data_IF_511805756306
#
_entry.id   IF_511805756306
#
_cell.length_a   1.000
_cell.length_b   1.000
_cell.length_c   1.000
_cell.angle_alpha   90.00
_cell.angle_beta   90.00
_cell.angle_gamma   90.00
#
_symmetry.space_group_name_H-M   'P 1'
#
loop_
_entity.id
_entity.type
_entity.pdbx_description
1 polymer ?
#
# COMPACT_ATOMS: atom_id res chain seq x y z
N UNK A 1 -5.98 13.90 -2.54
CA UNK A 1 -5.35 13.79 -1.54
C UNK A 1 -4.03 14.98 -1.50
N UNK A 2 -3.84 14.88 0.04
CA UNK A 2 -2.45 15.20 0.08
C UNK A 2 -1.51 14.84 1.47
N UNK A 3 0.02 14.68 1.70
CA UNK A 3 0.28 13.68 2.45
C UNK A 3 -0.26 14.42 3.31
N UNK A 4 -0.53 15.08 3.73
CA UNK A 4 -1.04 14.98 5.46
C UNK A 4 -2.12 13.76 5.52
N UNK A 5 -2.69 13.81 4.31
CA UNK A 5 -3.84 12.54 4.59
C UNK A 5 -3.45 11.30 4.84
N UNK A 6 -2.33 11.53 4.48
CA UNK A 6 -1.47 9.70 4.89
C UNK A 6 -0.26 9.68 5.59
N UNK A 7 0.47 10.87 6.21
CA UNK A 7 1.07 10.86 7.45
C UNK A 7 -0.38 10.91 9.01
N UNK A 8 -0.96 11.56 8.91
CA UNK A 8 -1.91 11.91 9.96
C UNK A 8 -2.99 10.33 10.28
N UNK A 9 -2.86 9.94 11.15
CA UNK A 9 -3.66 8.41 11.24
C UNK A 9 -5.22 8.75 11.14
N UNK A 10 -5.70 9.43 11.50
CA UNK A 10 -7.38 9.83 11.85
C UNK A 10 -7.95 10.18 10.05
N UNK A 11 -6.83 10.86 9.59
CA UNK A 11 -7.15 11.35 8.16
C UNK A 11 -6.86 10.02 7.24
N UNK A 12 -6.17 9.60 7.43
CA UNK A 12 -6.21 8.41 6.77
C UNK A 12 -7.27 7.54 6.87
N UNK A 13 -7.51 7.19 7.49
CA UNK A 13 -8.63 6.06 8.48
C UNK A 13 -10.13 6.30 7.89
N UNK A 14 -10.04 7.66 7.17
CA UNK A 14 -11.47 8.51 6.47
C UNK A 14 -11.25 8.57 5.01
N UNK A 15 -10.03 8.94 4.47
CA UNK A 15 -10.07 8.29 3.29
C UNK A 15 -9.85 7.10 2.57
N UNK A 16 -9.68 5.83 3.52
CA UNK A 16 -9.41 4.41 3.63
C UNK A 16 -11.34 4.18 2.80
N UNK A 17 -11.88 4.62 4.22
CA UNK A 17 -13.30 4.30 4.67
C UNK A 17 -14.29 5.37 3.38
N UNK A 18 -13.55 6.11 2.88
CA UNK A 18 -14.50 7.18 1.90
C UNK A 18 -14.44 6.30 0.47
N UNK A 19 -12.94 5.59 0.22
CA UNK A 19 -12.06 5.15 -1.35
C UNK A 19 -12.92 3.49 -1.50
N UNK A 20 -13.24 2.95 -0.10
CA UNK A 20 -13.76 1.43 0.38
C UNK A 20 -15.47 1.91 -0.18
N UNK A 21 -15.95 2.81 0.28
CA UNK A 21 -17.70 3.52 0.66
C UNK A 21 -17.86 3.52 -1.55
N UNK A 22 -16.87 3.88 -2.20
CA UNK A 22 -16.81 4.31 -3.59
C UNK A 22 -16.80 3.12 -4.20
N UNK A 23 -15.49 2.32 -3.88
CA UNK A 23 -15.13 0.94 -4.68
C UNK A 23 -16.71 -0.18 -4.36
N UNK A 24 -17.13 0.09 -3.37
CA UNK A 24 -18.06 -0.62 -2.94
C UNK A 24 -19.56 -0.58 -3.61
N UNK A 25 -19.75 0.59 -3.63
CA UNK A 25 -21.12 1.25 -4.74
C UNK A 25 -20.61 1.51 -6.33
N UNK A 26 -19.45 0.43 -6.76
CA UNK A 26 -19.44 0.37 -8.33
C UNK A 26 -18.93 1.85 -8.65
N UNK A 27 -18.35 2.71 -7.78
CA UNK A 27 -17.80 4.13 -8.03
C UNK A 27 -16.35 4.32 -8.59
N UNK A 28 -15.90 4.56 -9.53
CA UNK A 28 -14.33 4.16 -9.54
C UNK A 28 -14.08 5.87 -9.19
N UNK A 29 -13.24 6.46 -8.31
CA UNK A 29 -12.34 7.23 -7.88
C UNK A 29 -11.27 7.91 -8.81
N UNK A 30 -11.44 9.01 -8.90
CA UNK A 30 -10.42 9.79 -9.96
C UNK A 30 -9.72 10.71 -8.70
N UNK A 31 -8.41 10.44 -8.75
CA UNK A 31 -7.50 10.96 -7.47
C UNK A 31 -6.55 11.48 -7.96
N UNK A 32 -6.39 13.20 -7.22
CA UNK A 32 -4.81 13.28 -7.68
C UNK A 32 -4.43 14.02 -6.38
N UNK A 33 -3.45 15.19 -6.74
CA UNK A 33 -3.00 16.20 -5.35
C UNK A 33 -3.92 16.87 -5.24
N UNK A 34 -4.01 17.67 -3.91
CA UNK A 34 -4.78 18.85 -4.11
C UNK A 34 -3.98 19.70 -3.79
N UNK A 35 -3.66 20.20 -5.19
CA UNK A 35 -2.55 21.42 -4.92
C UNK A 35 -2.92 22.74 -4.80
N UNK A 36 -4.19 22.89 -4.44
CA UNK A 36 -4.86 24.29 -3.92
C UNK A 36 -4.79 24.42 -2.63
N UNK A 37 -4.50 23.24 -1.35
CA UNK A 37 -3.76 23.09 -0.23
C UNK A 37 -2.59 22.79 -0.12
N UNK A 38 -1.62 21.99 -0.98
CA UNK A 38 -0.56 21.88 -0.92
C UNK A 38 -0.01 22.50 -0.67
N UNK A 39 0.95 23.10 0.10
CA UNK A 39 2.09 23.54 0.18
C UNK A 39 3.55 22.55 0.08
N UNK A 40 4.70 23.40 -0.36
CA UNK A 40 5.83 22.84 -0.44
C UNK A 40 6.42 21.76 0.42
N UNK A 41 6.38 21.80 2.02
CA UNK A 41 6.11 20.70 2.58
C UNK A 41 4.96 19.52 2.79
N UNK A 42 4.04 19.54 1.99
CA UNK A 42 3.00 18.70 2.34
C UNK A 42 2.84 18.21 0.70
N UNK A 43 3.35 18.24 0.24
CA UNK A 43 3.16 17.97 -1.43
C UNK A 43 3.95 16.56 -1.44
N UNK A 44 3.04 15.52 -1.88
CA UNK A 44 3.45 14.01 -2.65
C UNK A 44 4.65 14.30 -3.50
N UNK A 45 4.80 15.06 -4.21
CA UNK A 45 5.84 15.82 -4.88
C UNK A 45 5.38 15.20 -6.65
N UNK A 46 5.13 13.96 -6.82
CA UNK A 46 4.60 13.59 -7.99
C UNK A 46 3.32 12.66 -7.74
N UNK A 47 2.63 12.35 -9.20
CA UNK A 47 1.37 11.15 -9.26
C UNK A 47 2.37 9.72 -9.09
N UNK A 48 3.18 9.80 -9.54
CA UNK A 48 4.00 8.00 -9.14
C UNK A 48 3.75 7.79 -7.87
N UNK A 49 4.48 8.41 -6.85
CA UNK A 49 4.55 8.16 -5.22
C UNK A 49 2.62 8.55 -4.78
N UNK A 50 2.06 9.25 -5.27
CA UNK A 50 0.65 9.32 -4.76
C UNK A 50 -0.28 8.03 -5.37
N UNK A 51 0.01 7.36 -6.36
CA UNK A 51 -0.61 5.91 -7.33
C UNK A 51 -0.12 5.37 -6.20
N UNK A 52 0.62 5.15 -5.68
CA UNK A 52 0.97 4.08 -4.73
C UNK A 52 0.90 4.10 -3.17
N UNK A 53 0.89 5.18 -2.73
CA UNK A 53 -0.06 6.02 -1.48
C UNK A 53 -1.64 5.07 -1.81
N UNK A 54 -2.25 5.90 -2.98
CA UNK A 54 -3.70 5.30 -3.65
C UNK A 54 -3.93 4.11 -3.47
N UNK A 55 -3.27 2.99 -4.13
CA UNK A 55 -3.29 1.69 -3.92
C UNK A 55 -3.07 1.27 -2.98
N UNK A 56 -2.02 1.90 -1.34
CA UNK A 56 -1.94 1.08 -0.38
C UNK A 56 -3.58 1.42 0.43
N UNK A 57 -3.78 2.92 0.43
CA UNK A 57 -4.96 3.16 0.60
C UNK A 57 -6.53 2.31 0.34
N UNK A 58 -6.05 2.21 -0.66
CA UNK A 58 -7.47 1.16 -1.31
C UNK A 58 -7.76 0.07 -1.39
N UNK A 59 -6.25 -0.67 -0.75
CA UNK A 59 -6.31 -2.23 -0.65
C UNK A 59 -5.75 -2.50 -1.79
N UNK A 60 -5.36 -1.99 -3.01
CA UNK A 60 -5.23 -2.59 -4.53
C UNK A 60 -4.24 -4.21 -4.41
N UNK A 61 -4.70 -4.91 -4.98
CA UNK A 61 -3.70 -6.07 -5.38
C UNK A 61 -2.47 -6.00 -6.16
N UNK A 62 -2.60 -4.67 -7.26
CA UNK A 62 -1.64 -4.44 -8.43
C UNK A 62 -2.29 -2.99 -8.74
N UNK A 63 -0.85 -2.35 -8.70
CA UNK A 63 -0.92 -1.39 -9.57
C UNK A 63 -0.24 -0.75 -10.63
N UNK A 64 -0.78 -0.32 -11.80
CA UNK A 64 -0.34 -0.24 -13.56
C UNK A 64 -0.01 1.46 -13.56
N UNK A 65 1.02 1.18 -13.63
CA UNK A 65 1.70 2.76 -13.87
C UNK A 65 2.09 2.81 -15.47
N UNK A 66 1.33 3.62 -16.28
CA UNK A 66 1.06 4.16 -17.68
C UNK A 66 2.30 5.07 -17.67
N UNK A 67 3.20 5.10 -18.79
CA UNK A 67 4.08 6.07 -19.15
C UNK A 67 4.17 6.02 -20.37
N UNK A 68 5.00 6.74 -21.21
CA UNK A 68 5.48 7.03 -22.75
C UNK A 68 6.38 5.71 -23.38
N UNK A 69 6.99 5.04 -22.13
CA UNK A 69 8.12 3.82 -22.54
C UNK A 69 7.04 2.67 -21.98
N UNK A 70 7.67 1.26 -22.99
CA UNK A 70 7.04 0.04 -22.71
C UNK A 70 7.01 -0.58 -21.09
N UNK A 71 8.11 -0.06 -20.72
CA UNK A 71 8.80 -0.60 -19.28
C UNK A 71 10.08 0.09 -19.16
N UNK A 72 11.37 -0.83 -18.24
CA UNK A 72 12.21 -0.93 -17.77
C UNK A 72 13.33 -1.48 -18.38
N UNK A 73 14.60 -0.69 -19.07
CA UNK A 73 15.06 -1.59 -19.78
C UNK A 73 16.26 -1.49 -19.40
N UNK A 74 17.54 -2.43 -19.51
CA UNK A 74 18.75 -2.57 -19.62
C UNK A 74 19.49 -1.48 -19.99
N UNK A 75 19.42 -0.69 -20.49
CA UNK A 75 19.79 0.72 -20.66
C UNK A 75 18.77 1.60 -21.35
N UNK A 76 19.27 2.72 -21.31
CA UNK A 76 18.06 4.00 -22.16
C UNK A 76 18.33 3.56 -23.34
N UNK A 77 16.91 3.15 -24.12
CA UNK A 77 17.01 2.18 -25.31
C UNK A 77 17.60 2.95 -26.92
N UNK A 78 16.96 4.90 -25.88
CA UNK A 78 16.88 6.36 -27.00
C UNK A 78 18.81 5.95 -27.57
N UNK A 79 19.50 5.83 -26.89
CA UNK A 79 20.91 5.84 -26.99
C UNK A 79 21.43 4.58 -26.83
N UNK A 80 20.84 3.23 -26.80
CA UNK A 80 21.78 1.92 -27.22
C UNK A 80 20.89 1.64 -27.30
N UNK A 81 20.86 0.94 -28.72
CA UNK A 81 19.94 0.01 -29.26
C UNK A 81 20.19 -1.67 -29.24
N UNK A 82 21.01 -1.78 -28.09
CA UNK A 82 20.96 -3.66 -27.62
C UNK A 82 20.24 -3.52 -26.23
N UNK A 83 19.62 -2.30 -26.10
CA UNK A 83 18.63 -2.04 -24.80
C UNK A 83 17.52 -3.27 -24.88
N UNK A 84 17.56 -4.14 -23.72
CA UNK A 84 16.12 -4.92 -23.61
C UNK A 84 15.69 -4.77 -22.76
N UNK A 85 14.26 -4.91 -23.07
CA UNK A 85 13.33 -4.61 -21.71
C UNK A 85 13.30 -5.87 -20.62
N UNK A 86 13.08 -5.15 -19.32
CA UNK A 86 13.49 -6.14 -18.50
C UNK A 86 11.54 -6.62 -17.79
N UNK A 87 11.61 -7.67 -18.18
CA UNK A 87 9.65 -8.37 -17.98
C UNK A 87 9.68 -8.30 -16.75
N UNK A 88 10.38 -8.79 -15.87
CA UNK A 88 10.35 -8.95 -14.14
C UNK A 88 11.29 -8.83 -13.34
N UNK A 89 10.84 -8.30 -12.02
CA UNK A 89 11.62 -7.33 -11.18
C UNK A 89 11.64 -7.98 -9.86
N UNK A 90 12.16 -8.82 -9.59
CA UNK A 90 11.62 -9.74 -8.36
C UNK A 90 12.34 -8.61 -6.65
N UNK A 91 13.16 -7.72 -6.99
CA UNK A 91 14.11 -7.07 -5.95
C UNK A 91 14.66 -5.90 -6.69
N UNK A 92 14.28 -4.72 -6.51
CA UNK A 92 14.77 -3.09 -6.37
C UNK A 92 16.18 -3.08 -5.58
N UNK A 93 17.01 -3.28 -6.11
CA UNK A 93 18.47 -2.84 -5.51
C UNK A 93 19.14 -1.61 -6.47
N UNK A 94 19.95 -1.55 -5.74
CA UNK A 94 21.35 0.08 -6.33
C UNK A 94 21.42 -0.11 -7.81
N UNK A 95 21.83 -1.56 -7.84
CA UNK A 95 22.29 -1.55 -9.73
C UNK A 95 20.53 -0.96 -10.43
N UNK A 96 19.63 -1.68 -10.17
CA UNK A 96 18.58 -1.02 -10.72
C UNK A 96 18.01 0.34 -10.59
N UNK A 97 18.26 1.02 -9.50
CA UNK A 97 18.20 2.03 -9.24
C UNK A 97 18.78 3.66 -9.96
N UNK A 98 20.06 2.62 -10.47
CA UNK A 98 21.32 3.60 -11.14
C UNK A 98 20.66 3.35 -12.40
N UNK A 99 20.36 2.39 -12.76
CA UNK A 99 19.77 1.79 -14.08
C UNK A 99 18.65 2.77 -14.60
N UNK A 100 17.57 3.20 -13.72
CA UNK A 100 16.51 4.11 -14.25
C UNK A 100 16.91 5.79 -13.97
N UNK A 101 18.17 5.98 -13.70
CA UNK A 101 18.91 7.42 -13.91
C UNK A 101 18.58 7.71 -12.66
N UNK A 102 18.34 7.17 -11.46
CA UNK A 102 18.07 7.85 -10.61
C UNK A 102 19.75 7.71 -9.77
N UNK A 103 20.14 8.64 -8.91
CA UNK A 103 21.05 9.26 -7.95
C UNK A 103 20.66 8.00 -7.00
N UNK A 104 21.66 7.87 -6.07
CA UNK A 104 21.83 6.65 -5.14
C UNK A 104 20.84 7.32 -3.73
N UNK A 105 20.93 8.26 -3.73
CA UNK A 105 20.07 9.60 -3.28
C UNK A 105 18.58 9.38 -2.99
N UNK A 106 17.87 9.10 -4.16
CA UNK A 106 16.73 9.25 -4.39
C UNK A 106 15.99 10.82 -5.06
N UNK A 107 17.05 11.38 -5.10
CA UNK A 107 16.33 12.78 -5.57
C UNK A 107 16.16 13.00 -7.22
N UNK A 108 15.80 12.41 -7.88
CA UNK A 108 15.24 12.48 -9.09
C UNK A 108 14.04 13.18 -9.59
N UNK A 109 13.39 13.79 -10.18
CA UNK A 109 13.05 15.10 -10.90
C UNK A 109 11.92 14.28 -11.83
N UNK A 110 11.51 13.33 -11.63
CA UNK A 110 10.34 12.43 -12.60
C UNK A 110 10.91 11.88 -13.60
N UNK A 111 10.26 10.92 -13.97
CA UNK A 111 10.50 9.94 -15.06
C UNK A 111 10.42 8.45 -14.33
N UNK A 112 11.55 7.52 -15.41
CA UNK A 112 11.42 6.09 -14.73
C UNK A 112 12.02 6.21 -13.13
N UNK A 113 13.11 6.82 -12.40
CA UNK A 113 13.45 7.06 -11.59
C UNK A 113 12.05 7.02 -10.33
N UNK A 114 11.50 8.18 -10.45
CA UNK A 114 10.25 7.99 -9.45
C UNK A 114 9.12 7.03 -9.71
N UNK A 115 8.78 6.12 -10.52
CA UNK A 115 8.28 5.47 -11.02
C UNK A 115 8.63 3.86 -10.55
N UNK A 116 10.33 3.59 -9.95
CA UNK A 116 10.70 2.93 -9.50
C UNK A 116 10.75 2.85 -8.01
N UNK A 117 10.31 3.91 -7.70
CA UNK A 117 10.40 4.84 -6.22
C UNK A 117 8.64 4.12 -6.10
N UNK A 118 8.22 4.45 -6.55
CA UNK A 118 6.58 4.49 -6.72
C UNK A 118 6.04 2.40 -6.09
N UNK A 119 7.34 1.93 -7.46
CA UNK A 119 6.93 0.59 -7.24
C UNK A 119 7.69 0.00 -6.24
N UNK A 120 8.57 0.52 -5.45
CA UNK A 120 9.72 -0.17 -4.41
C UNK A 120 8.57 0.02 -3.28
N UNK A 121 7.89 1.26 -3.09
CA UNK A 121 7.10 1.43 -2.06
C UNK A 121 5.39 0.34 -2.06
N UNK A 122 4.98 0.35 -2.90
CA UNK A 122 3.72 -0.61 -3.30
C UNK A 122 3.96 -1.82 -3.45
N UNK A 123 5.41 -2.45 -3.82
CA UNK A 123 6.20 -3.84 -3.58
C UNK A 123 6.00 -4.19 -2.27
N UNK A 124 6.86 -3.56 -1.52
CA UNK A 124 7.27 -3.48 0.09
C UNK A 124 5.78 -3.66 0.84
N UNK A 125 5.04 -2.82 0.09
CA UNK A 125 3.01 -2.83 1.18
C UNK A 125 2.38 -4.29 0.72
N UNK A 126 2.80 -5.02 -0.55
CA UNK A 126 2.31 -6.25 -0.91
C UNK A 126 1.70 -6.03 -2.13
N UNK A 127 1.85 -5.11 -2.68
CA UNK A 127 1.07 -4.81 -4.01
C UNK A 127 1.83 -5.43 -5.21
N UNK A 128 1.77 -5.61 -6.14
CA UNK A 128 2.48 -5.72 -7.96
C UNK A 128 2.49 -4.57 -8.27
N UNK A 129 3.66 -4.58 -8.54
CA UNK A 129 3.16 -3.27 -9.73
C UNK A 129 3.78 -3.22 -11.35
N UNK A 130 3.20 -3.23 -12.48
CA UNK A 130 3.11 -3.58 -13.65
C UNK A 130 3.56 -2.27 -14.07
N UNK A 131 4.87 -1.88 -15.06
CA UNK A 131 5.33 -0.26 -15.67
C UNK A 131 4.86 -0.76 -17.09
N UNK A 132 4.18 -0.04 -17.84
CA UNK A 132 3.85 -0.11 -19.44
C UNK A 132 3.34 0.82 -20.00
N UNK A 133 3.23 0.73 -21.54
CA UNK A 133 3.21 1.71 -22.43
C UNK A 133 1.12 2.29 -22.28
N UNK A 134 1.21 3.33 -21.94
CA UNK A 134 -0.29 3.99 -21.80
C UNK A 134 -0.42 4.09 -23.36
N UNK A 135 0.28 4.25 -24.21
CA UNK A 135 -0.27 4.28 -25.41
C UNK A 135 -0.78 2.68 -26.34
N UNK A 136 -0.29 1.98 -25.67
CA UNK A 136 -1.21 0.35 -26.10
C UNK A 136 -2.37 0.20 -26.09
N UNK A 137 -2.92 -0.51 -27.01
CA UNK A 137 -4.35 -0.65 -27.21
C UNK A 137 -4.30 -1.40 -26.08
N UNK A 138 -5.58 -2.11 -25.50
CA UNK A 138 -5.89 -2.71 -24.18
C UNK A 138 -4.65 -2.62 -23.06
N UNK A 139 -4.21 -2.96 -22.57
CA UNK A 139 -2.54 -2.32 -21.67
C UNK A 139 -3.63 -3.12 -20.42
N UNK A 140 -5.10 -2.07 -19.83
CA UNK A 140 -5.20 -2.78 -18.96
C UNK A 140 -6.40 -4.43 -18.75
N UNK A 141 -6.95 -4.44 -19.76
CA UNK A 141 -7.83 -5.93 -19.84
C UNK A 141 -6.08 -6.86 -20.16
N UNK A 142 -5.04 -6.28 -21.11
CA UNK A 142 -4.09 -7.36 -21.14
C UNK A 142 -3.44 -7.58 -19.35
N UNK A 143 -3.21 -6.74 -18.77
CA UNK A 143 -2.55 -6.58 -17.35
C UNK A 143 -3.34 -7.49 -16.72
N UNK A 144 -4.82 -7.65 -16.33
CA UNK A 144 -6.02 -8.10 -15.65
C UNK A 144 -5.89 -9.40 -16.40
N UNK A 145 -5.66 -10.01 -17.43
CA UNK A 145 -5.88 -11.29 -17.97
C UNK A 145 -4.17 -11.90 -17.81
N UNK A 146 -3.75 -11.21 -16.80
CA UNK A 146 -2.40 -11.93 -16.56
C UNK A 146 -1.40 -11.96 -18.11
N UNK A 147 -1.45 -11.22 -19.03
CA UNK A 147 -0.74 -11.37 -20.36
C UNK A 147 0.21 -10.49 -20.03
N UNK A 148 1.90 -11.00 -20.93
CA UNK A 148 2.99 -10.15 -20.65
C UNK A 148 3.50 -9.00 -21.01
N UNK A 149 2.76 -8.34 -20.49
CA UNK A 149 2.80 -6.33 -21.02
C UNK A 149 4.45 -5.90 -20.01
N UNK A 150 4.99 -5.21 -20.55
CA UNK A 150 6.08 -4.08 -19.79
C UNK A 150 6.53 -4.66 -19.03
N UNK A 151 7.13 -4.23 -17.59
CA UNK A 151 7.79 -4.77 -16.46
C UNK A 151 7.12 -4.56 -15.31
N UNK A 152 7.00 -5.98 -14.82
CA UNK A 152 6.64 -6.54 -13.69
C UNK A 152 7.19 -6.43 -12.27
N UNK A 153 7.16 -5.87 -11.36
CA UNK A 153 7.89 -5.85 -10.02
C UNK A 153 6.98 -6.44 -9.12
N UNK A 154 7.80 -7.54 -8.58
CA UNK A 154 6.43 -8.62 -7.72
C UNK A 154 6.79 -7.84 -6.27
N UNK A 155 5.50 -8.30 -5.57
CA UNK A 155 5.13 -7.86 -4.14
C UNK A 155 6.24 -8.82 -3.25
N UNK A 156 6.78 -8.11 -2.83
CA UNK A 156 7.72 -8.63 -1.76
C UNK A 156 7.12 -9.48 -0.53
N UNK A 157 5.79 -9.31 -0.52
CA UNK A 157 5.41 -9.96 1.01
C UNK A 157 3.31 -9.71 0.58
N UNK A 158 2.63 -10.74 0.84
CA UNK A 158 0.99 -10.89 0.59
C UNK A 158 1.13 -9.27 1.50
N UNK A 159 -0.50 -8.59 1.30
CA UNK A 159 -0.77 -7.33 1.94
C UNK A 159 -1.67 -8.14 3.55
N UNK A 160 -1.71 -9.75 3.34
CA UNK A 160 -2.04 -9.91 4.44
C UNK A 160 -1.09 -9.92 5.61
N UNK A 161 0.44 -10.67 5.17
CA UNK A 161 1.52 -10.54 6.33
C UNK A 161 1.85 -9.51 5.94
N UNK A 162 2.27 -8.22 5.52
CA UNK A 162 2.27 -6.65 5.84
C UNK A 162 1.71 -5.99 7.00
N UNK A 163 0.06 -6.37 7.01
CA UNK A 163 -0.96 -5.83 7.94
C UNK A 163 -0.76 -6.95 9.25
N UNK A 164 -0.85 -7.94 9.29
CA UNK A 164 0.03 -8.97 10.65
C UNK A 164 1.37 -8.42 11.41
N UNK A 165 2.22 -8.06 10.69
CA UNK A 165 3.62 -7.54 10.87
C UNK A 165 3.12 -5.95 11.69
N UNK A 166 2.17 -5.27 10.97
CA UNK A 166 2.15 -3.93 11.46
C UNK A 166 1.72 -3.91 12.34
N UNK A 167 0.32 -4.60 12.78
CA UNK A 167 -0.64 -5.20 14.34
C UNK A 167 0.54 -5.91 15.08
N UNK A 168 1.17 -6.15 14.86
CA UNK A 168 2.18 -7.35 16.17
C UNK A 168 3.58 -6.24 16.43
N UNK A 169 4.05 -5.34 15.39
CA UNK A 169 4.96 -4.55 15.29
C UNK A 169 5.05 -3.11 16.19
N UNK A 170 3.41 -2.73 16.62
CA UNK A 170 2.94 -1.66 16.97
C UNK A 170 2.75 -1.63 18.34
N UNK A 171 3.34 -0.93 19.18
CA UNK A 171 2.88 -0.85 20.32
C UNK A 171 1.44 -0.84 20.77
N UNK A 172 0.92 -1.45 21.39
CA UNK A 172 -0.48 -1.50 21.65
C UNK A 172 -0.63 -0.23 22.58
N UNK A 173 -2.22 0.77 22.15
CA UNK A 173 -2.10 2.22 23.26
C UNK A 173 -3.02 1.37 23.81
N UNK A 174 -3.64 0.12 24.44
CA UNK A 174 -4.45 0.04 25.63
C UNK A 174 -4.47 -1.24 25.30
N UNK A 175 -5.10 -1.77 25.99
CA UNK A 175 -5.56 -3.40 26.59
C UNK A 175 -7.16 -3.92 26.91
N UNK A 176 -7.76 -4.81 26.34
CA UNK A 176 -9.05 -5.31 26.45
C UNK A 176 -8.83 -6.87 27.07
N UNK A 177 -9.80 -6.99 28.13
CA UNK A 177 -10.24 -8.42 28.96
C UNK A 177 -11.39 -8.35 28.39
N UNK A 178 -11.37 -10.27 27.75
CA UNK A 178 -12.45 -10.79 26.74
C UNK A 178 -13.29 -11.80 27.62
N UNK A 179 -14.54 -11.90 27.81
CA UNK A 179 -15.03 -13.62 28.43
C UNK A 179 -15.06 -14.55 27.17
N UNK A 180 -14.99 -16.08 27.81
CA UNK A 180 -14.87 -17.29 27.33
C UNK A 180 -15.51 -17.35 26.33
N UNK A 181 -16.67 -16.61 26.11
CA UNK A 181 -17.57 -16.78 25.00
C UNK A 181 -16.93 -15.61 24.02
N UNK A 182 -16.67 -14.53 23.96
CA UNK A 182 -16.34 -14.00 23.16
C UNK A 182 -14.43 -14.54 22.36
N UNK A 183 -13.86 -15.26 23.55
CA UNK A 183 -12.67 -15.98 23.43
C UNK A 183 -13.15 -17.03 22.22
N UNK A 184 -13.56 -17.96 22.16
CA UNK A 184 -14.12 -18.74 21.45
C UNK A 184 -14.74 -17.88 19.84
N UNK A 185 -15.68 -17.19 19.86
CA UNK A 185 -16.02 -16.67 18.92
C UNK A 185 -14.38 -15.96 18.26
N UNK A 186 -13.68 -15.19 18.94
CA UNK A 186 -12.49 -14.91 18.21
C UNK A 186 -11.20 -16.22 17.28
N UNK A 187 -11.09 -16.76 18.48
CA UNK A 187 -10.15 -18.04 17.80
C UNK A 187 -10.66 -19.00 16.97
N UNK A 188 -11.79 -19.42 17.25
CA UNK A 188 -12.62 -20.90 16.63
C UNK A 188 -13.27 -20.20 15.06
N UNK A 189 -13.48 -19.50 15.32
CA UNK A 189 -14.58 -18.63 14.40
C UNK A 189 -14.11 -17.81 13.40
N UNK A 190 -12.84 -17.22 14.19
CA UNK A 190 -12.68 -15.97 12.82
C UNK A 190 -13.79 -14.39 13.34
N UNK A 191 -14.36 -14.30 13.93
CA UNK A 191 -15.46 -13.80 14.01
C UNK A 191 -14.63 -12.15 14.67
N UNK A 192 -15.29 -11.12 14.35
CA UNK A 192 -14.82 -9.52 14.70
C UNK A 192 -15.49 -9.67 16.39
N UNK A 193 -14.62 -9.03 17.34
CA UNK A 193 -14.77 -8.83 18.54
C UNK A 193 -15.99 -8.37 18.94
N UNK A 194 -17.16 -8.22 19.72
CA UNK A 194 -18.35 -7.29 19.64
C UNK A 194 -18.13 -6.90 21.42
N UNK A 195 -18.07 -5.62 21.55
CA UNK A 195 -18.40 -4.49 22.52
C UNK A 195 -19.17 -5.77 23.90
N UNK A 196 -19.77 -6.22 23.81
CA UNK A 196 -20.55 -7.29 25.10
C UNK A 196 -19.96 -7.84 25.08
N UNK A 197 -18.47 -8.77 24.65
CA UNK A 197 -17.98 -9.64 24.79
C UNK A 197 -16.79 -9.30 26.12
N UNK A 198 -16.45 -7.68 25.88
CA UNK A 198 -15.54 -7.18 26.56
C UNK A 198 -15.83 -7.05 28.20
N UNK A 199 -14.83 -7.44 28.60
CA UNK A 199 -15.32 -7.09 30.54
C UNK A 199 -14.68 -6.06 31.13
N UNK A 200 -13.71 -5.94 30.52
CA UNK A 200 -12.47 -5.05 30.83
C UNK A 200 -11.63 -4.09 29.99
N UNK A 201 -11.29 -2.77 29.92
CA UNK A 201 -10.69 -1.58 28.75
C UNK A 201 -9.44 -0.98 29.99
N UNK A 202 -8.60 -1.02 29.53
CA UNK A 202 -7.46 -0.18 30.25
C UNK A 202 -6.44 0.09 29.40
N UNK A 203 -6.32 1.31 29.62
CA UNK A 203 -5.39 2.67 28.21
C UNK A 203 -6.95 3.49 27.69
N UNK A 204 -6.20 4.68 26.69
CA UNK A 204 -6.80 5.74 26.09
C UNK A 204 -6.28 5.21 24.96
N UNK A 205 -7.52 4.94 23.82
CA UNK A 205 -7.01 4.32 22.51
C UNK A 205 -8.72 5.00 21.64
N UNK A 206 -7.68 5.49 20.65
CA UNK A 206 -9.18 5.95 19.43
C UNK A 206 -9.18 4.74 18.34
N UNK A 207 -10.57 5.23 17.20
CA UNK A 207 -10.24 4.27 16.47
C UNK A 207 -8.97 3.50 15.39
N UNK A 208 -8.87 2.82 15.09
CA UNK A 208 -7.69 2.54 14.04
C UNK A 208 -6.65 1.84 14.91
N UNK A 209 -6.02 2.41 16.44
CA UNK A 209 -4.86 1.86 17.13
C UNK A 209 -5.04 0.19 17.39
N UNK A 210 -3.74 0.17 17.75
CA UNK A 210 -3.60 -1.21 17.59
C UNK A 210 -3.82 -1.45 19.02
N UNK A 211 -4.33 -2.58 19.93
CA UNK A 211 -5.00 -2.68 21.42
C UNK A 211 -4.61 -4.30 21.69
N UNK A 212 -3.96 -4.75 22.72
CA UNK A 212 -3.85 -6.21 23.35
C UNK A 212 -5.22 -6.77 23.28
N UNK A 213 -5.68 -7.76 23.39
CA UNK A 213 -6.49 -8.71 23.91
C UNK A 213 -6.09 -9.72 25.17
N UNK A 214 -6.83 -9.83 26.07
CA UNK A 214 -6.48 -10.97 26.99
C UNK A 214 -7.58 -11.58 27.73
N UNK A 215 -7.59 -12.92 28.07
CA UNK A 215 -8.82 -13.24 28.55
C UNK A 215 -9.17 -13.07 29.92
N UNK A 216 -10.01 -13.76 30.81
CA UNK A 216 -10.42 -13.83 32.00
C UNK A 216 -8.79 -14.25 33.29
N UNK A 217 -8.01 -14.71 32.48
CA UNK A 217 -6.91 -15.43 33.20
C UNK A 217 -5.92 -13.86 33.15
N UNK A 218 -5.88 -13.32 32.20
CA UNK A 218 -4.99 -11.97 32.23
C UNK A 218 -3.76 -12.59 30.56
N UNK A 219 -3.74 -13.92 30.50
CA UNK A 219 -3.39 -14.06 28.87
C UNK A 219 -3.17 -13.49 28.20
N UNK A 220 -2.42 -13.08 27.23
CA UNK A 220 -2.34 -12.14 26.15
C UNK A 220 -2.98 -13.20 24.66
N UNK A 221 -4.17 -13.12 23.88
CA UNK A 221 -4.71 -14.23 23.19
C UNK A 221 -4.41 -13.22 21.82
N UNK A 222 -4.44 -12.58 21.47
CA UNK A 222 -4.33 -11.70 20.48
C UNK A 222 -4.04 -9.91 20.34
N UNK A 223 -3.60 -9.40 19.32
CA UNK A 223 -3.92 -8.45 19.30
C UNK A 223 -4.75 -7.83 18.03
N UNK A 224 -5.65 -6.62 17.86
CA UNK A 224 -6.31 -6.21 17.07
C UNK A 224 -6.01 -4.83 16.99
N UNK A 225 -7.17 -4.75 16.01
CA UNK A 225 -7.30 -3.28 15.60
C UNK A 225 -8.88 -2.41 15.81
N UNK A 226 -9.10 -1.58 16.73
CA UNK A 226 -10.03 -0.99 17.03
C UNK A 226 -11.06 -0.22 15.51
N UNK A 227 -11.96 -0.23 16.03
CA UNK A 227 -13.12 -0.09 14.50
C UNK A 227 -14.20 1.13 14.95
#
# INVERSE_FOLDING_TARGET
LTRADMEDRERFLYARDMLRALLDNHIVPVINENDAVATAEIKVGDNDNLSALAAMLGGADKLLLLTDQPGLFTADPRTNPEAELISDVHQIDDALRTLAGGSVSGLGTGGMATKLQAADVACRAGIDVIIAAGSRADVIGDVLHGKPVGTRFHAQQSPLENRKRWIFGAPPAGEITIDDGALAAVLERGSSLLPKGVRDVQGNFSRGEVIRIRNLQGRDIAHGVTR
#
